data_IF_019909238632
#
_entry.id   IF_019909238632
#
_cell.length_a   1.000
_cell.length_b   1.000
_cell.length_c   1.000
_cell.angle_alpha   90.00
_cell.angle_beta   90.00
_cell.angle_gamma   90.00
#
_symmetry.space_group_name_H-M   'P 1'
#
loop_
_entity.id
_entity.type
_entity.pdbx_description
1 polymer ?
#
# COMPACT_ATOMS: atom_id res chain seq x y z
N UNK A 1 -4.27 4.34 -28.75
CA UNK A 1 -3.93 4.32 -27.30
C UNK A 1 -4.81 3.97 -26.26
N UNK A 2 -4.79 3.05 -25.92
CA UNK A 2 -6.02 2.81 -24.28
C UNK A 2 -5.88 3.55 -23.44
N UNK A 3 -6.78 3.14 -22.38
CA UNK A 3 -6.69 4.28 -21.66
C UNK A 3 -5.52 3.79 -20.32
N UNK A 4 -5.60 1.97 -20.46
CA UNK A 4 -3.97 1.79 -18.95
C UNK A 4 -2.71 2.39 -19.25
N UNK A 5 -2.14 2.64 -20.93
CA UNK A 5 -1.26 3.34 -21.50
C UNK A 5 -1.19 4.34 -20.64
N UNK A 6 -2.33 5.60 -21.40
CA UNK A 6 -2.58 6.29 -20.60
C UNK A 6 -2.00 6.52 -19.05
N UNK A 7 -2.98 5.67 -18.39
CA UNK A 7 -2.44 5.88 -17.10
C UNK A 7 -1.10 5.68 -16.71
N UNK A 8 -0.79 4.61 -17.23
CA UNK A 8 0.94 4.33 -17.16
C UNK A 8 1.58 5.58 -17.83
N UNK A 9 1.47 6.46 -18.74
CA UNK A 9 2.45 7.56 -19.32
C UNK A 9 2.11 8.56 -18.14
N UNK A 10 0.79 8.92 -17.35
CA UNK A 10 0.51 9.83 -16.29
C UNK A 10 1.43 9.93 -15.24
N UNK A 11 1.56 8.30 -14.65
CA UNK A 11 2.52 7.69 -13.76
C UNK A 11 4.09 8.09 -14.09
N UNK A 12 4.50 8.07 -15.32
CA UNK A 12 6.26 7.97 -15.95
C UNK A 12 6.00 10.27 -15.79
N UNK A 13 4.84 10.76 -16.05
CA UNK A 13 4.86 12.23 -16.03
C UNK A 13 5.36 12.76 -14.88
N UNK A 14 4.32 11.92 -14.18
CA UNK A 14 4.43 12.48 -12.46
C UNK A 14 5.67 11.68 -11.67
N UNK A 15 6.42 11.33 -12.13
CA UNK A 15 7.45 10.32 -11.12
C UNK A 15 7.78 11.15 -9.61
N UNK A 16 8.08 12.29 -10.11
CA UNK A 16 8.52 12.83 -8.35
C UNK A 16 7.67 12.82 -7.65
N UNK A 17 6.04 12.90 -8.00
CA UNK A 17 5.03 12.40 -6.74
C UNK A 17 4.67 11.10 -6.32
N UNK A 18 5.86 10.15 -7.02
CA UNK A 18 5.78 9.47 -6.16
C UNK A 18 6.48 8.97 -4.23
N UNK A 19 5.32 8.90 -3.94
CA UNK A 19 5.81 8.20 -2.77
C UNK A 19 5.36 9.45 -1.18
N UNK A 20 4.84 11.04 -2.50
CA UNK A 20 4.55 12.12 -1.97
C UNK A 20 3.26 12.35 -1.62
N UNK A 21 3.15 12.58 0.23
CA UNK A 21 1.98 12.98 0.78
C UNK A 21 1.34 14.08 0.50
N UNK A 22 -0.48 13.91 0.20
CA UNK A 22 -0.75 15.57 -0.22
C UNK A 22 -2.15 15.63 0.15
N UNK A 23 -2.70 16.47 0.22
CA UNK A 23 -4.10 16.51 1.17
C UNK A 23 -4.46 17.76 0.33
N UNK A 24 -6.00 17.51 0.05
CA UNK A 24 -7.04 18.25 -0.53
C UNK A 24 -7.11 19.75 0.30
N UNK A 25 -7.70 21.05 -0.22
CA UNK A 25 -8.21 22.13 0.12
C UNK A 25 -8.73 21.83 1.80
N UNK A 26 -9.77 21.17 1.98
CA UNK A 26 -9.88 20.68 3.60
C UNK A 26 -9.04 20.14 4.02
N UNK A 27 -7.88 19.62 4.31
CA UNK A 27 -6.92 19.39 4.88
C UNK A 27 -7.45 17.67 4.91
N UNK A 28 -8.19 16.70 4.16
CA UNK A 28 -7.94 15.64 3.69
C UNK A 28 -6.80 14.83 3.49
N UNK A 29 -6.73 14.17 3.32
CA UNK A 29 -5.08 13.26 2.80
C UNK A 29 -6.14 12.18 1.36
N UNK A 30 -5.09 12.74 0.62
CA UNK A 30 -5.32 12.09 -1.09
C UNK A 30 -4.82 10.63 -1.10
N UNK A 31 -5.34 9.76 -1.70
CA UNK A 31 -4.25 9.01 -2.51
C UNK A 31 -2.76 9.16 -2.97
N UNK A 32 -1.45 8.40 -2.36
CA UNK A 32 -0.42 8.62 -2.86
C UNK A 32 -0.30 8.14 -4.24
N UNK A 33 0.89 8.53 -4.88
CA UNK A 33 0.94 8.06 -6.11
C UNK A 33 1.94 6.68 -5.69
N UNK A 34 1.39 5.61 -5.70
CA UNK A 34 2.44 4.29 -5.08
C UNK A 34 3.29 3.87 -6.11
N UNK A 35 4.75 3.79 -5.30
CA UNK A 35 5.62 2.97 -5.94
C UNK A 35 5.68 1.66 -6.85
N UNK A 36 5.99 1.17 -7.23
CA UNK A 36 5.88 -0.36 -8.10
C UNK A 36 6.13 -1.44 -6.80
N UNK A 37 5.30 -2.55 -6.65
CA UNK A 37 5.32 -3.44 -5.63
C UNK A 37 4.77 -2.53 -4.20
N UNK A 38 4.76 -1.72 -4.11
CA UNK A 38 3.43 -1.02 -2.83
C UNK A 38 2.16 -0.89 -2.67
N UNK A 39 1.82 -0.95 -1.70
CA UNK A 39 0.74 -0.62 -1.11
C UNK A 39 0.07 0.51 -0.06
N UNK A 40 -0.85 1.21 -0.15
CA UNK A 40 -1.09 2.13 1.31
C UNK A 40 -1.79 1.15 2.46
N UNK A 41 -1.21 1.22 3.82
CA UNK A 41 -2.21 0.52 4.64
C UNK A 41 -2.07 1.61 5.83
N UNK A 42 -2.76 1.42 6.64
CA UNK A 42 -2.97 2.10 8.30
C UNK A 42 -2.22 1.34 9.03
N UNK A 43 -0.98 1.32 9.41
CA UNK A 43 -0.27 1.46 10.41
C UNK A 43 -0.52 1.89 12.02
N UNK A 44 -0.49 0.55 12.47
CA UNK A 44 -0.93 1.38 14.13
C UNK A 44 0.65 1.90 15.21
N UNK A 45 1.54 0.92 15.34
CA UNK A 45 2.42 0.70 15.86
C UNK A 45 3.97 0.81 14.99
N UNK A 46 4.93 2.38 15.69
CA UNK A 46 5.92 1.62 15.00
C UNK A 46 7.36 1.66 16.25
N UNK A 47 8.06 0.87 15.91
CA UNK A 47 9.17 -0.06 16.69
C UNK A 47 10.50 0.49 16.20
N UNK A 48 11.29 0.98 16.76
CA UNK A 48 12.55 1.98 16.62
C UNK A 48 13.58 0.53 17.04
N UNK A 49 14.27 0.18 16.23
CA UNK A 49 15.53 -0.86 16.45
C UNK A 49 17.06 0.22 16.08
N UNK A 50 18.36 -0.27 16.85
CA UNK A 50 19.33 -0.40 16.91
C UNK A 50 19.99 -0.47 15.26
N UNK A 51 21.10 -0.28 14.42
CA UNK A 51 21.38 -1.43 12.96
C UNK A 51 21.53 -2.71 13.52
N UNK A 52 21.86 -3.03 14.66
CA UNK A 52 22.32 -4.31 14.81
C UNK A 52 20.82 -5.29 15.54
N UNK A 53 20.16 -4.60 15.38
CA UNK A 53 18.53 -5.12 15.32
C UNK A 53 18.16 -5.33 16.76
N UNK A 54 18.11 -3.93 17.74
CA UNK A 54 18.03 -4.72 19.18
C UNK A 54 17.15 -3.68 19.38
N UNK A 55 15.97 -3.76 20.39
CA UNK A 55 14.62 -2.74 20.29
C UNK A 55 14.92 -1.96 21.36
N UNK A 56 15.05 -0.56 20.97
CA UNK A 56 14.74 0.58 21.67
C UNK A 56 13.64 0.64 22.12
N UNK A 57 12.75 1.16 21.51
CA UNK A 57 11.49 1.44 22.01
C UNK A 57 10.22 1.38 21.00
N UNK A 58 8.85 1.40 21.11
CA UNK A 58 7.65 1.74 20.51
C UNK A 58 6.98 2.64 20.62
N UNK A 59 6.41 3.23 19.92
CA UNK A 59 5.25 4.08 19.70
C UNK A 59 3.67 3.86 19.18
N UNK A 60 2.90 4.14 19.65
CA UNK A 60 1.65 3.96 18.59
C UNK A 60 1.52 5.62 18.09
N UNK A 61 1.42 5.26 16.67
CA UNK A 61 1.26 6.54 15.50
C UNK A 61 0.03 7.14 15.64
N UNK A 62 0.85 8.52 15.50
CA UNK A 62 -0.68 9.68 15.38
C UNK A 62 -1.72 9.31 14.34
N UNK A 63 -2.76 9.63 14.32
CA UNK A 63 -3.66 9.61 13.25
C UNK A 63 -2.89 10.14 11.50
N UNK A 64 -2.10 11.23 12.18
CA UNK A 64 -2.08 12.10 10.68
C UNK A 64 -0.64 11.20 10.32
N UNK A 65 0.44 10.49 10.89
CA UNK A 65 1.50 9.11 10.77
C UNK A 65 0.56 7.73 10.12
N UNK A 66 -0.77 7.44 10.28
CA UNK A 66 -0.60 6.04 10.04
C UNK A 66 -0.51 5.88 8.46
N UNK A 67 -1.15 6.42 7.58
CA UNK A 67 -1.40 5.86 6.66
C UNK A 67 0.46 5.78 5.74
N UNK A 68 0.84 4.48 5.78
CA UNK A 68 1.99 4.29 5.58
C UNK A 68 2.05 3.32 4.05
N UNK A 69 3.26 3.41 3.33
CA UNK A 69 3.42 2.55 1.94
C UNK A 69 4.14 1.82 2.52
N UNK A 70 3.66 0.39 2.47
CA UNK A 70 4.16 -0.90 2.52
C UNK A 70 4.35 -1.92 1.12
N UNK A 71 5.85 -2.16 1.33
CA UNK A 71 5.78 -3.26 0.22
C UNK A 71 4.57 -4.35 0.26
N UNK A 72 4.53 -4.86 -0.55
CA UNK A 72 3.35 -6.12 -1.01
C UNK A 72 3.94 -6.72 -2.25
N UNK A 73 3.49 -8.12 -2.39
CA UNK A 73 3.39 -9.04 -3.73
C UNK A 73 2.62 -9.22 -4.14
N UNK A 74 2.26 -9.42 -5.27
CA UNK A 74 0.79 -9.93 -6.02
C UNK A 74 -0.51 -10.05 -4.81
N UNK A 75 0.06 -11.46 -4.32
CA UNK A 75 -0.88 -12.38 -3.50
C UNK A 75 -1.33 -11.44 -2.41
N UNK A 76 0.34 -11.02 -1.64
CA UNK A 76 -0.10 -10.26 -0.05
C UNK A 76 -1.07 -9.17 -0.53
N UNK A 77 -1.00 -8.45 -1.57
CA UNK A 77 -2.08 -7.40 -2.12
C UNK A 77 -3.55 -7.59 -2.08
N UNK A 78 -3.71 -8.81 -2.96
CA UNK A 78 -4.92 -9.58 -3.25
C UNK A 78 -5.58 -10.37 -2.19
N UNK A 79 -4.60 -10.52 -0.75
CA UNK A 79 -5.37 -11.46 0.12
C UNK A 79 -6.86 -11.15 0.83
N UNK A 80 -7.18 -11.86 0.51
CA UNK A 80 -8.87 -11.60 1.05
C UNK A 80 -9.22 -12.61 2.24
N UNK A 81 -8.73 -14.19 1.91
CA UNK A 81 -8.61 -14.95 3.14
C UNK A 81 -7.38 -15.95 2.96
N UNK A 82 -6.82 -15.96 1.85
CA UNK A 82 -5.44 -16.78 2.43
C UNK A 82 -4.28 -15.80 3.07
N UNK A 83 -3.57 -16.54 4.44
CA UNK A 83 -2.63 -15.85 4.93
C UNK A 83 -1.51 -15.66 3.89
N UNK A 84 -1.18 -15.05 3.26
CA UNK A 84 -0.15 -14.54 2.48
C UNK A 84 0.88 -12.99 3.58
N UNK A 85 1.62 -13.29 3.73
CA UNK A 85 2.02 -11.96 4.72
C UNK A 85 3.10 -10.88 3.65
N UNK A 86 2.27 -9.24 4.12
CA UNK A 86 3.22 -8.39 3.57
C UNK A 86 4.79 -8.43 3.94
N UNK A 87 5.82 -7.65 2.88
CA UNK A 87 6.77 -7.83 3.42
C UNK A 87 7.30 -7.15 4.25
N UNK A 88 8.13 -7.03 5.20
CA UNK A 88 8.27 -5.97 5.79
C UNK A 88 7.55 -5.33 7.13
N UNK A 89 6.12 -4.54 7.12
CA UNK A 89 4.90 -4.48 7.78
C UNK A 89 3.75 -5.22 6.88
N UNK A 90 3.57 -5.69 8.60
CA UNK A 90 2.50 -6.50 8.76
C UNK A 90 1.59 -6.34 9.99
N UNK A 91 0.60 -7.26 10.29
CA UNK A 91 -0.25 -7.38 11.47
C UNK A 91 0.76 -8.35 12.64
N UNK A 92 0.31 -8.27 13.67
CA UNK A 92 0.80 -9.07 14.81
C UNK A 92 0.72 -10.69 14.43
N UNK A 93 -0.51 -11.00 14.27
CA UNK A 93 -0.58 -12.31 13.97
C UNK A 93 0.35 -13.02 12.62
N UNK A 94 1.26 -11.99 11.91
CA UNK A 94 2.37 -12.19 10.86
C UNK A 94 3.64 -12.58 11.16
N UNK A 95 3.86 -11.30 11.74
CA UNK A 95 5.22 -10.71 12.17
C UNK A 95 5.69 -11.52 14.06
N UNK A 96 4.68 -11.84 14.83
CA UNK A 96 5.21 -11.91 16.11
C UNK A 96 4.96 -13.23 16.18
N UNK A 97 6.54 -13.60 16.68
CA UNK A 97 6.45 -15.03 17.14
C UNK A 97 5.98 -16.08 18.18
N UNK A 98 5.77 -14.44 18.92
CA UNK A 98 5.18 -14.70 20.53
C UNK A 98 3.90 -15.10 20.45
N UNK A 99 2.63 -14.44 19.09
CA UNK A 99 1.43 -14.45 19.18
C UNK A 99 0.46 -15.90 19.44
N UNK A 100 1.19 -16.89 19.54
CA UNK A 100 0.40 -17.86 20.20
C UNK A 100 0.14 -17.42 21.61
N UNK A 101 1.33 -17.59 22.67
CA UNK A 101 2.10 -17.35 23.51
C UNK A 101 0.72 -16.44 24.68
N UNK A 102 0.84 -15.21 23.54
CA UNK A 102 -0.21 -14.04 24.32
C UNK A 102 -1.96 -14.52 23.50
N UNK A 103 -2.54 -15.20 23.54
CA UNK A 103 -3.77 -15.95 23.00
C UNK A 103 -4.29 -15.67 21.79
N UNK A 104 -3.40 -15.57 20.66
CA UNK A 104 -3.58 -15.00 19.30
C UNK A 104 -4.29 -16.13 18.95
N UNK A 105 -5.65 -15.90 18.33
CA UNK A 105 -6.65 -16.91 17.90
C UNK A 105 -6.45 -17.17 16.58
N UNK A 106 -5.69 -16.24 15.52
CA UNK A 106 -5.87 -16.40 14.07
C UNK A 106 -4.48 -17.68 13.78
N UNK A 107 -4.78 -18.60 12.39
CA UNK A 107 -3.39 -18.86 12.06
C UNK A 107 -2.05 -18.34 12.40
N UNK A 108 -1.05 -18.41 13.12
CA UNK A 108 -0.05 -18.02 13.21
C UNK A 108 0.75 -17.89 11.56
N UNK A 109 1.48 -17.03 10.99
CA UNK A 109 2.17 -16.66 9.67
C UNK A 109 3.81 -16.04 9.69
N UNK A 110 4.11 -16.45 11.12
CA UNK A 110 5.28 -16.07 11.45
C UNK A 110 6.92 -16.60 10.65
N UNK A 111 6.89 -17.87 10.50
CA UNK A 111 7.06 -18.37 9.67
C UNK A 111 7.66 -18.60 8.34
N UNK A 112 6.43 -18.07 7.32
CA UNK A 112 6.08 -17.78 6.52
C UNK A 112 6.91 -16.24 6.21
N UNK A 113 6.43 -15.53 6.97
CA UNK A 113 6.99 -13.82 6.95
C UNK A 113 8.28 -13.77 6.90
N UNK A 114 8.95 -14.45 8.10
CA UNK A 114 10.68 -14.67 8.17
C UNK A 114 11.22 -15.12 6.82
N UNK A 115 10.56 -16.38 6.44
CA UNK A 115 11.29 -16.52 5.53
C UNK A 115 11.44 -15.49 3.96
N UNK A 116 9.73 -14.90 4.01
CA UNK A 116 10.30 -14.02 2.74
C UNK A 116 10.96 -12.70 3.43
N UNK A 117 11.32 -11.85 4.24
CA UNK A 117 11.97 -11.50 4.59
C UNK A 117 13.68 -11.87 4.69
N UNK A 118 14.09 -13.20 4.96
CA UNK A 118 15.42 -13.59 5.10
C UNK A 118 15.80 -13.99 3.23
N UNK A 119 14.55 -14.35 2.65
CA UNK A 119 14.74 -14.08 1.09
C UNK A 119 15.32 -13.19 0.82
N UNK A 120 14.12 -11.96 0.77
CA UNK A 120 14.85 -10.70 0.56
C UNK A 120 16.33 -10.11 0.88
N UNK A 121 16.45 -10.10 2.43
CA UNK A 121 17.81 -10.15 3.01
C UNK A 121 19.37 -10.45 2.34
N UNK A 122 18.84 -12.22 1.70
CA UNK A 122 19.91 -12.51 1.14
C UNK A 122 20.16 -12.39 0.09
N UNK A 123 19.35 -11.70 -0.65
CA UNK A 123 19.39 -11.18 -2.33
C UNK A 123 20.36 -10.56 -2.40
N UNK A 124 20.74 -10.39 -3.57
CA UNK A 124 21.85 -9.18 -3.90
C UNK A 124 21.36 -7.80 -3.56
N UNK A 125 20.18 -7.59 -3.37
CA UNK A 125 19.42 -5.99 -3.14
C UNK A 125 19.12 -6.39 -1.42
N UNK A 126 19.20 -7.15 -0.63
CA UNK A 126 19.26 -7.20 0.81
C UNK A 126 20.13 -6.19 1.34
N UNK A 127 19.51 -5.00 2.51
CA UNK A 127 19.52 -4.24 2.99
C UNK A 127 20.07 -3.90 4.17
N UNK A 128 21.15 -3.41 4.85
CA UNK A 128 21.79 -3.58 5.94
C UNK A 128 20.28 -3.27 7.59
N UNK A 129 19.60 -2.00 6.71
CA UNK A 129 18.23 -2.14 8.11
C UNK A 129 17.52 -2.91 7.61
N UNK A 130 17.26 -3.31 6.68
CA UNK A 130 16.14 -4.57 6.53
C UNK A 130 16.46 -5.82 7.45
N UNK A 131 17.83 -5.92 7.51
CA UNK A 131 18.74 -7.09 8.32
C UNK A 131 18.27 -7.00 9.12
N UNK A 132 18.55 -5.20 9.78
CA UNK A 132 17.77 -5.37 11.68
C UNK A 132 16.97 -5.79 12.09
N UNK A 133 15.86 -5.48 11.24
CA UNK A 133 14.43 -5.89 11.43
C UNK A 133 14.33 -7.49 11.48
N UNK A 134 14.99 -7.80 10.58
CA UNK A 134 14.95 -9.64 10.21
C UNK A 134 15.30 -10.00 11.61
N UNK A 135 16.82 -9.76 12.14
CA UNK A 135 17.11 -10.29 13.08
C UNK A 135 16.41 -9.98 14.64
N UNK A 136 15.68 -8.79 14.53
CA UNK A 136 14.97 -8.73 15.89
C UNK A 136 14.00 -9.50 15.74
N UNK A 137 12.99 -9.82 14.56
CA UNK A 137 11.97 -10.50 14.26
C UNK A 137 12.11 -12.12 14.55
N UNK A 138 13.79 -12.66 14.07
CA UNK A 138 14.30 -13.72 14.77
C UNK A 138 13.91 -14.46 16.36
N UNK A 139 14.11 -13.43 17.15
CA UNK A 139 14.06 -13.31 18.35
C UNK A 139 12.49 -14.02 19.25
N UNK A 140 11.53 -13.98 18.35
CA UNK A 140 10.38 -14.12 18.35
C UNK A 140 9.45 -13.40 19.92
N UNK A 141 9.98 -12.34 20.11
CA UNK A 141 9.62 -11.68 21.42
C UNK A 141 8.83 -10.11 21.49
N UNK A 142 8.56 -10.09 19.77
CA UNK A 142 7.27 -8.62 19.50
C UNK A 142 6.46 -8.21 20.72
N UNK A 143 5.79 -9.13 21.00
CA UNK A 143 4.40 -9.15 21.78
C UNK A 143 4.75 -8.59 22.95
N UNK A 144 5.91 -9.13 23.46
CA UNK A 144 6.50 -8.65 25.16
C UNK A 144 7.12 -8.11 25.25
N UNK A 145 8.09 -7.43 24.03
CA UNK A 145 8.30 -6.06 24.11
C UNK A 145 7.35 -5.29 24.06
N UNK A 146 6.82 -5.04 23.62
CA UNK A 146 5.61 -4.22 23.48
C UNK A 146 4.77 -4.11 24.42
N UNK A 147 4.92 -4.99 25.34
CA UNK A 147 3.72 -5.03 26.85
C UNK A 147 4.61 -4.26 27.60
N UNK A 148 6.01 -4.37 27.49
CA UNK A 148 6.88 -4.05 28.67
C UNK A 148 6.88 -2.78 28.43
N UNK A 149 7.24 -2.19 27.00
CA UNK A 149 6.97 -0.96 26.61
C UNK A 149 5.41 -0.08 26.76
N UNK A 150 4.70 -0.79 27.05
CA UNK A 150 3.61 -0.23 27.84
C UNK A 150 2.22 -0.12 26.29
N UNK A 151 2.86 -0.60 25.22
CA UNK A 151 2.17 -0.64 23.66
C UNK A 151 0.89 -1.48 23.98
N UNK A 152 0.96 -2.78 24.19
CA UNK A 152 0.21 -3.45 24.54
C UNK A 152 -0.35 -3.91 25.74
N UNK A 153 -1.77 -4.82 26.27
CA UNK A 153 -2.44 -4.62 27.64
C UNK A 153 -2.63 -6.38 27.37
N UNK A 154 -2.79 -7.02 28.64
CA UNK A 154 -2.45 -8.10 28.71
C UNK A 154 -3.60 -8.27 30.10
N UNK A 155 -4.94 -9.51 30.00
CA UNK A 155 -5.37 -9.63 30.96
C UNK A 155 -4.90 -10.36 32.05
N UNK A 156 -5.94 -10.21 33.01
CA UNK A 156 -5.40 -11.46 34.45
C UNK A 156 -5.37 -12.71 34.07
N UNK A 157 -5.78 -13.46 33.25
CA UNK A 157 -5.26 -14.71 32.05
C UNK A 157 -3.91 -14.47 31.59
N UNK A 158 -3.28 -13.71 31.34
CA UNK A 158 -1.86 -13.65 30.31
C UNK A 158 -2.16 -13.08 29.12
N UNK A 159 -2.94 -12.96 28.37
CA UNK A 159 -3.15 -12.69 26.99
C UNK A 159 -3.74 -11.40 26.45
N UNK A 160 -3.80 -10.71 25.27
CA UNK A 160 -3.70 -9.64 24.58
C UNK A 160 -4.95 -9.20 24.88
N UNK A 161 -5.68 -8.05 25.77
CA UNK A 161 -6.97 -7.91 25.88
C UNK A 161 -7.17 -7.35 23.96
N UNK A 162 -8.60 -8.03 24.17
CA UNK A 162 -9.21 -7.97 22.59
C UNK A 162 -10.21 -6.29 22.46
N UNK A 163 -10.64 -5.88 23.86
CA UNK A 163 -11.57 -5.31 24.28
C UNK A 163 -11.38 -4.06 25.23
N UNK A 164 -11.11 -3.13 25.65
CA UNK A 164 -10.79 -2.48 26.52
C UNK A 164 -12.13 -2.23 27.78
N UNK A 165 -12.15 -2.57 28.96
CA UNK A 165 -13.20 -2.46 29.82
C UNK A 165 -13.39 -1.52 30.88
N UNK A 166 -12.07 -0.68 30.84
CA UNK A 166 -12.18 0.11 31.95
C UNK A 166 -12.85 0.93 31.62
N UNK A 167 -12.58 2.33 32.58
CA UNK A 167 -13.03 3.80 32.42
C UNK A 167 -12.99 4.28 30.98
N UNK A 168 -13.49 4.91 30.11
CA UNK A 168 -13.48 5.58 28.75
C UNK A 168 -12.49 6.81 28.50
N UNK A 169 -12.51 7.09 29.67
CA UNK A 169 -11.39 8.47 29.87
C UNK A 169 -9.62 7.82 29.97
N UNK A 170 -9.92 6.69 30.16
CA UNK A 170 -8.65 5.69 31.05
C UNK A 170 -8.05 4.98 29.60
N UNK A 171 -8.85 4.98 28.42
CA UNK A 171 -8.94 4.00 27.47
C UNK A 171 -7.81 4.15 27.23
N UNK A 172 -6.38 3.16 26.76
CA UNK A 172 -5.34 3.70 26.51
C UNK A 172 -5.08 3.73 24.69
N UNK A 173 -4.52 4.06 24.08
CA UNK A 173 -4.91 5.12 23.21
C UNK A 173 -4.93 4.19 21.65
N UNK A 174 -4.04 2.52 22.05
CA UNK A 174 -4.04 1.54 20.61
C UNK A 174 -5.29 1.03 20.67
N UNK A 175 -6.44 1.29 21.88
CA UNK A 175 -7.48 1.04 21.94
C UNK A 175 -8.47 1.78 20.73
N UNK A 176 -7.98 3.22 20.77
CA UNK A 176 -8.51 4.50 20.24
C UNK A 176 -8.36 3.99 18.77
N UNK A 177 -7.01 3.77 18.65
CA UNK A 177 -6.64 4.16 16.89
C UNK A 177 -6.83 2.71 16.42
N UNK A 178 -7.42 1.75 16.66
CA UNK A 178 -7.24 0.46 16.06
C UNK A 178 -8.79 0.42 15.37
N UNK A 179 -9.52 0.07 14.47
CA UNK A 179 -10.85 0.08 14.29
C UNK A 179 -11.64 -1.20 14.85
N UNK A 180 -11.89 -0.97 15.78
CA UNK A 180 -13.09 -2.04 16.59
C UNK A 180 -12.31 -2.73 17.64
N UNK A 181 -11.13 -1.44 17.80
CA UNK A 181 -10.37 -1.80 19.22
C UNK A 181 -10.01 -3.23 19.78
N UNK A 182 -9.93 -3.78 19.14
CA UNK A 182 -8.98 -4.89 18.46
C UNK A 182 -7.37 -5.02 18.49
N UNK A 183 -6.34 -5.02 19.48
CA UNK A 183 -5.18 -4.66 19.76
C UNK A 183 -4.46 -5.87 18.92
N UNK A 184 -4.71 -7.12 19.12
CA UNK A 184 -4.21 -8.03 18.38
C UNK A 184 -4.33 -7.93 16.43
N UNK A 185 -5.26 -6.83 15.92
CA UNK A 185 -5.33 -6.26 14.80
C UNK A 185 -4.33 -5.48 14.36
N UNK A 186 -3.60 -4.86 15.27
CA UNK A 186 -2.51 -4.09 15.01
C UNK A 186 -1.44 -4.22 13.56
N UNK A 187 -0.95 -3.36 12.88
CA UNK A 187 -0.18 -3.22 11.87
C UNK A 187 0.89 -2.41 12.63
N UNK A 188 2.11 -3.33 12.44
CA UNK A 188 3.42 -2.56 12.90
C UNK A 188 4.39 -2.16 11.96
N UNK A 189 5.09 -1.15 12.00
CA UNK A 189 6.33 -0.79 11.27
C UNK A 189 7.80 -0.20 11.92
N UNK A 190 8.65 -0.33 11.12
CA UNK A 190 9.70 -0.09 11.65
C UNK A 190 10.64 0.80 11.33
N UNK A 191 11.34 1.58 12.38
CA UNK A 191 12.76 2.31 12.46
C UNK A 191 14.13 1.86 12.67
N UNK A 192 14.98 2.67 11.58
CA UNK A 192 16.08 1.98 12.24
C UNK A 192 16.89 2.45 12.39
N UNK A 193 17.63 3.07 13.23
CA UNK A 193 18.76 4.15 13.29
C UNK A 193 18.45 5.87 13.18
N UNK A 194 16.86 5.70 13.74
CA UNK A 194 16.04 6.85 13.26
C UNK A 194 15.54 7.14 12.38
N UNK A 195 15.42 6.41 11.06
CA UNK A 195 15.23 6.39 10.09
C UNK A 195 13.98 5.44 9.58
N UNK A 196 12.25 6.02 9.54
CA UNK A 196 11.75 5.32 9.00
C UNK A 196 11.44 3.89 7.70
N UNK A 197 11.11 3.21 7.93
CA UNK A 197 11.54 2.53 6.89
C UNK A 197 10.52 2.36 5.28
N UNK A 198 9.64 3.08 5.92
CA UNK A 198 8.16 2.74 5.07
C UNK A 198 8.54 3.94 4.18
N UNK A 199 9.25 5.20 4.57
CA UNK A 199 9.54 6.25 3.79
C UNK A 199 10.67 6.30 3.09
N UNK A 200 11.45 5.37 3.26
CA UNK A 200 12.92 5.39 2.73
C UNK A 200 12.94 4.59 1.36
N UNK A 201 13.37 5.51 0.06
CA UNK A 201 13.15 5.17 -1.05
C UNK A 201 14.44 4.15 -2.04
N UNK A 202 15.32 4.07 -0.68
CA UNK A 202 16.54 2.75 -1.13
C UNK A 202 15.81 1.19 -0.58
N UNK A 203 15.08 1.55 1.02
CA UNK A 203 14.24 0.15 1.07
C UNK A 203 13.05 0.00 -0.01
N UNK A 204 12.17 0.80 -0.58
CA UNK A 204 11.17 0.86 -1.85
C UNK A 204 12.16 0.10 -3.36
N UNK A 205 12.50 0.72 -3.64
CA UNK A 205 13.89 0.56 -4.46
C UNK A 205 14.84 -1.09 -4.53
N UNK A 206 14.81 -1.47 -3.20
CA UNK A 206 15.49 -2.68 -2.69
C UNK A 206 14.31 -3.82 -3.04
N UNK A 207 13.42 -3.54 -2.25
CA UNK A 207 12.13 -4.76 -2.71
C UNK A 207 11.66 -4.77 -4.03
N UNK A 208 11.86 -3.46 -4.54
CA UNK A 208 11.10 -3.83 -6.28
C UNK A 208 12.49 -4.50 -7.16
N UNK A 209 13.38 -4.74 -6.96
CA UNK A 209 14.70 -5.38 -7.44
C UNK A 209 14.84 -6.40 -6.85
N UNK A 210 14.18 -7.15 -5.58
CA UNK A 210 13.87 -8.60 -5.17
C UNK A 210 13.22 -8.95 -5.82
N UNK A 211 11.79 -8.32 -5.90
CA UNK A 211 10.32 -8.78 -5.86
C UNK A 211 10.32 -9.10 -7.38
N UNK A 212 10.95 -8.74 -8.76
CA UNK A 212 11.03 -8.56 -10.27
C UNK A 212 12.20 -9.58 -10.11
N UNK A 213 13.02 -9.66 -9.16
CA UNK A 213 14.13 -10.54 -9.65
C UNK A 213 13.61 -12.35 -9.37
N UNK A 214 12.43 -12.48 -8.82
CA UNK A 214 11.56 -14.06 -8.57
C UNK A 214 10.56 -14.15 -9.66
N UNK A 215 10.16 -12.92 -10.00
CA UNK A 215 8.76 -13.18 -10.91
C UNK A 215 9.40 -13.95 -12.53
N UNK A 216 8.73 -15.25 -12.47
CA UNK A 216 9.42 -15.29 -13.76
C UNK A 216 8.91 -15.86 -15.20
N UNK A 217 7.31 -15.24 -14.95
CA UNK A 217 6.67 -15.21 -16.49
C UNK A 217 7.05 -14.07 -17.18
N UNK A 218 7.82 -14.35 -18.28
CA UNK A 218 7.70 -13.18 -19.26
C UNK A 218 7.26 -13.61 -20.51
N UNK A 219 6.24 -12.59 -21.30
CA UNK A 219 5.72 -12.41 -22.71
C UNK A 219 5.93 -10.97 -22.96
N UNK A 220 5.16 -11.34 -24.02
CA UNK A 220 4.69 -9.78 -24.51
C UNK A 220 3.84 -8.81 -24.46
N UNK A 221 3.95 -7.82 -23.68
CA UNK A 221 3.04 -7.22 -23.11
C UNK A 221 2.26 -6.18 -24.09
N UNK A 222 0.51 -6.55 -23.92
CA UNK A 222 -0.05 -5.79 -25.02
C UNK A 222 -0.15 -4.43 -24.58
N UNK A 223 0.36 -3.60 -23.53
CA UNK A 223 0.23 -2.15 -23.54
C UNK A 223 1.58 -1.77 -24.42
N UNK A 224 2.72 -2.26 -23.81
CA UNK A 224 4.25 -1.80 -23.72
C UNK A 224 4.63 -2.12 -25.37
N UNK A 225 3.87 -3.53 -25.83
CA UNK A 225 4.31 -3.59 -27.30
C UNK A 225 5.85 -4.59 -27.35
N UNK A 226 6.20 -5.03 -26.29
CA UNK A 226 7.39 -5.79 -25.93
C UNK A 226 7.52 -6.46 -24.62
N UNK A 227 8.66 -7.87 -24.77
CA UNK A 227 8.80 -8.78 -24.03
C UNK A 227 8.76 -8.35 -22.01
N UNK A 228 8.20 -8.49 -21.34
CA UNK A 228 8.25 -8.17 -20.00
C UNK A 228 7.78 -8.92 -18.84
N UNK A 229 8.52 -8.80 -17.97
CA UNK A 229 7.81 -9.77 -16.43
C UNK A 229 6.34 -9.27 -16.43
N UNK A 230 5.39 -10.22 -16.51
CA UNK A 230 4.01 -10.11 -16.55
C UNK A 230 3.88 -10.58 -15.13
N UNK A 231 2.50 -9.24 -15.11
CA UNK A 231 1.34 -9.85 -13.95
C UNK A 231 0.40 -10.91 -13.66
N UNK A 232 0.55 -11.69 -12.76
CA UNK A 232 -0.64 -12.78 -12.67
C UNK A 232 -1.76 -12.44 -11.73
N UNK A 233 -1.88 -11.02 -11.01
CA UNK A 233 -2.94 -10.94 -10.48
C UNK A 233 -2.94 -9.07 -10.57
N UNK A 234 -4.17 -8.84 -10.95
CA UNK A 234 -4.52 -6.88 -11.25
C UNK A 234 -4.47 -5.98 -10.06
N UNK A 235 -4.22 -5.24 -9.87
CA UNK A 235 -4.79 -4.67 -8.62
C UNK A 235 -5.96 -4.36 -8.34
N UNK A 236 -6.53 -4.22 -7.08
CA UNK A 236 -7.79 -3.76 -6.74
C UNK A 236 -7.68 -2.58 -5.99
N UNK A 237 -8.88 -2.20 -5.31
CA UNK A 237 -9.22 -0.69 -4.20
C UNK A 237 -8.96 0.75 -5.08
N UNK A 238 -9.56 0.55 -6.36
CA UNK A 238 -9.07 1.55 -7.17
C UNK A 238 -10.29 2.56 -7.37
N UNK A 239 -11.31 2.59 -6.77
CA UNK A 239 -12.42 3.82 -6.89
C UNK A 239 -12.14 4.07 -5.06
N UNK A 240 -11.77 3.15 -4.12
CA UNK A 240 -12.11 3.37 -2.21
C UNK A 240 -11.38 1.98 -1.70
N UNK A 241 -10.81 2.15 -0.96
CA UNK A 241 -10.35 1.42 -0.02
C UNK A 241 -10.59 0.21 0.39
N UNK A 242 -12.33 0.28 -0.06
CA UNK A 242 -13.10 -1.25 0.21
C UNK A 242 -13.18 -1.92 -1.30
N UNK A 243 -13.27 -1.28 -2.05
CA UNK A 243 -13.27 -1.81 -3.69
C UNK A 243 -12.78 -2.82 -3.48
N UNK A 244 -12.99 -3.97 -3.81
CA UNK A 244 -12.35 -5.19 -4.52
C UNK A 244 -12.46 -5.53 -5.55
N UNK A 245 -13.53 -5.24 -6.56
CA UNK A 245 -13.53 -5.28 -8.01
C UNK A 245 -12.13 -4.28 -8.50
N UNK A 246 -11.53 -5.67 -9.49
CA UNK A 246 -10.82 -5.79 -10.18
C UNK A 246 -10.72 -5.25 -11.90
N UNK A 247 -10.05 -3.95 -12.29
CA UNK A 247 -10.49 -3.44 -14.05
C UNK A 247 -10.49 -4.50 -14.78
N UNK A 248 -9.31 -5.16 -14.51
CA UNK A 248 -8.49 -6.38 -15.57
C UNK A 248 -8.44 -7.76 -15.17
N UNK A 249 -8.80 -8.82 -15.42
CA UNK A 249 -8.80 -10.32 -14.53
C UNK A 249 -9.22 -11.24 -15.54
N UNK A 250 -8.01 -12.06 -16.04
CA UNK A 250 -8.64 -13.04 -17.15
C UNK A 250 -7.76 -14.44 -16.34
N UNK A 251 -7.61 -14.75 -14.62
CA UNK A 251 -7.46 -15.39 -14.18
C UNK A 251 -8.73 -16.69 -14.21
N UNK A 252 -9.57 -16.27 -15.14
CA UNK A 252 -10.81 -17.22 -14.55
C UNK A 252 -10.97 -18.44 -15.11
N UNK A 253 -10.39 -19.59 -14.42
CA UNK A 253 -10.56 -21.17 -15.21
C UNK A 253 -11.60 -21.46 -15.23
N UNK A 254 -12.79 -20.90 -14.54
CA UNK A 254 -14.41 -21.98 -14.49
C UNK A 254 -15.09 -21.45 -15.40
N UNK A 255 -15.02 -19.98 -15.23
CA UNK A 255 -16.74 -19.12 -15.85
C UNK A 255 -15.58 -18.50 -17.28
N UNK A 256 -14.86 -19.04 -18.08
CA UNK A 256 -14.34 -18.56 -19.39
C UNK A 256 -14.63 -17.31 -19.95
N UNK A 257 -13.64 -16.47 -19.01
CA UNK A 257 -13.59 -15.36 -19.52
C UNK A 257 -12.30 -14.93 -20.91
N UNK A 258 -11.79 -16.52 -21.08
CA UNK A 258 -10.92 -16.30 -22.78
C UNK A 258 -11.55 -17.62 -23.36
N UNK A 259 -12.60 -19.05 -22.53
CA UNK A 259 -12.69 -19.90 -23.31
C UNK A 259 -13.52 -19.99 -24.53
N UNK A 260 -12.91 -20.76 -25.27
CA UNK A 260 -13.84 -20.52 -27.11
C UNK A 260 -12.75 -19.66 -28.06
N UNK A 261 -12.02 -18.99 -27.30
CA UNK A 261 -11.06 -17.96 -28.41
C UNK A 261 -9.52 -18.40 -27.97
N UNK A 262 -9.32 -18.44 -26.51
CA UNK A 262 -7.52 -19.00 -26.39
C UNK A 262 -7.22 -20.04 -25.54
N UNK A 263 -6.45 -20.52 -25.42
CA UNK A 263 -6.34 -21.96 -24.86
C UNK A 263 -5.47 -21.20 -23.57
N UNK A 264 -5.25 -20.19 -23.36
CA UNK A 264 -4.80 -19.98 -21.92
C UNK A 264 -5.04 -18.38 -21.38
N UNK A 265 -5.12 -17.92 -20.13
CA UNK A 265 -4.95 -17.10 -19.53
C UNK A 265 -4.33 -16.00 -20.24
N UNK A 266 -2.99 -16.24 -20.50
CA UNK A 266 -2.16 -15.24 -20.95
C UNK A 266 -2.18 -14.99 -22.66
N UNK A 267 -2.60 -16.14 -23.96
CA UNK A 267 -3.03 -15.68 -24.67
C UNK A 267 -4.12 -14.21 -24.89
N UNK A 268 -5.35 -14.81 -23.74
CA UNK A 268 -6.41 -13.20 -23.34
C UNK A 268 -5.77 -12.38 -22.98
N UNK A 269 -5.35 -12.08 -21.95
CA UNK A 269 -4.38 -10.91 -21.57
C UNK A 269 -3.70 -10.98 -20.88
N UNK A 270 -2.68 -10.55 -21.80
CA UNK A 270 -0.92 -10.01 -21.35
C UNK A 270 -0.29 -9.02 -21.22
N UNK A 271 -0.34 -8.17 -19.87
CA UNK A 271 0.21 -7.19 -19.11
C UNK A 271 1.74 -7.24 -18.52
N UNK A 272 2.36 -6.69 -18.60
CA UNK A 272 3.33 -6.68 -17.78
C UNK A 272 3.66 -5.87 -16.55
N UNK A 273 4.17 -6.50 -15.51
CA UNK A 273 3.81 -6.43 -13.90
C UNK A 273 3.96 -4.23 -13.37
N UNK A 274 5.29 -4.31 -13.99
CA UNK A 274 5.46 -2.76 -13.72
C UNK A 274 3.99 -2.00 -14.75
N UNK A 275 3.74 -1.92 -15.57
CA UNK A 275 3.11 -1.76 -16.47
C UNK A 275 1.46 -1.57 -15.62
N UNK A 276 0.89 -2.53 -15.29
CA UNK A 276 -0.34 -2.88 -14.42
C UNK A 276 -0.14 -1.84 -13.13
N UNK A 277 0.65 -2.46 -12.69
CA UNK A 277 1.11 -1.61 -11.03
C UNK A 277 1.25 0.09 -11.43
N UNK A 278 2.18 0.32 -12.06
CA UNK A 278 2.07 1.69 -12.81
C UNK A 278 0.56 2.75 -12.97
N UNK A 279 -0.29 1.85 -13.80
CA UNK A 279 -1.27 2.15 -14.56
C UNK A 279 -2.37 2.34 -13.31
N UNK A 280 -2.85 1.47 -12.71
CA UNK A 280 -3.55 1.29 -11.52
C UNK A 280 -3.45 2.86 -10.55
N UNK A 281 -1.67 2.73 -9.81
CA UNK A 281 -1.72 3.24 -9.31
C UNK A 281 -2.25 4.70 -9.86
N UNK A 282 -1.51 5.46 -10.54
CA UNK A 282 -1.91 6.18 -11.11
C UNK A 282 -3.27 6.73 -11.65
N UNK A 283 -4.17 5.99 -12.32
CA UNK A 283 -6.02 5.96 -12.05
C UNK A 283 -6.39 5.84 -10.54
N UNK A 284 -5.99 5.30 -9.47
CA UNK A 284 -6.25 5.38 -8.00
C UNK A 284 -6.14 6.97 -7.64
N UNK A 285 -4.73 7.24 -7.72
CA UNK A 285 -4.61 8.65 -7.77
C UNK A 285 -5.04 9.44 -7.82
N UNK A 286 -5.37 9.54 -9.64
CA UNK A 286 -6.24 10.86 -10.51
C UNK A 286 -7.74 10.78 -9.38
N UNK A 287 -8.23 9.73 -9.72
CA UNK A 287 -9.59 9.01 -8.81
C UNK A 287 -9.35 10.20 -7.87
N UNK A 288 -8.45 9.73 -6.60
CA UNK A 288 -8.65 10.34 -5.33
C UNK A 288 -8.66 11.99 -5.36
N UNK A 289 -7.41 12.46 -6.49
CA UNK A 289 -7.52 13.77 -6.83
C UNK A 289 -8.73 14.87 -7.56
N UNK A 290 -9.64 14.04 -8.66
CA UNK A 290 -9.94 15.00 -9.30
C UNK A 290 -11.31 14.10 -10.03
N UNK A 291 -11.70 12.74 -9.66
CA UNK A 291 -12.75 11.79 -9.75
C UNK A 291 -13.95 11.99 -8.90
N UNK A 292 -15.07 12.14 -9.59
CA UNK A 292 -16.63 12.55 -9.39
C UNK A 292 -17.07 11.25 -8.92
N UNK A 293 -17.89 10.75 -7.86
CA UNK A 293 -18.56 9.76 -7.86
C UNK A 293 -20.10 10.18 -7.47
N UNK A 294 -20.88 9.43 -8.85
CA UNK A 294 -22.47 9.85 -8.82
C UNK A 294 -22.91 8.31 -8.60
N UNK A 295 -23.58 7.90 -7.74
CA UNK A 295 -23.81 6.20 -7.17
C UNK A 295 -22.68 5.58 -7.06
N UNK A 296 -22.89 4.59 -8.00
CA UNK A 296 -21.80 3.12 -8.33
C UNK A 296 -20.49 3.64 -8.95
N UNK A 297 -21.16 4.71 -10.04
CA UNK A 297 -20.22 5.23 -11.09
C UNK A 297 -19.12 5.96 -10.63
N UNK A 298 -17.63 5.82 -10.81
CA UNK A 298 -16.66 7.19 -10.89
C UNK A 298 -16.35 7.27 -12.41
N UNK A 299 -16.75 9.06 -12.42
CA UNK A 299 -16.16 9.51 -13.81
C UNK A 299 -14.72 10.35 -13.25
N UNK A 300 -14.02 10.17 -14.30
CA UNK A 300 -12.47 10.79 -14.29
C UNK A 300 -12.21 11.44 -15.55
N UNK A 301 -12.10 12.54 -15.22
CA UNK A 301 -11.25 13.33 -17.08
C UNK A 301 -9.55 13.97 -16.36
N UNK A 302 -8.73 13.98 -17.15
CA UNK A 302 -7.68 14.09 -17.10
C UNK A 302 -6.88 14.71 -17.94
N UNK A 303 -5.83 15.30 -17.62
CA UNK A 303 -4.75 15.13 -19.06
C UNK A 303 -3.41 14.47 -18.59
N UNK A 304 -2.97 14.12 -19.47
CA UNK A 304 -1.17 13.28 -19.18
C UNK A 304 -0.53 14.01 -18.99
N UNK A 305 -0.19 15.57 -19.01
CA UNK A 305 0.54 16.51 -18.37
C UNK A 305 0.28 17.15 -17.73
N UNK A 306 0.75 17.83 -16.30
CA UNK A 306 0.77 18.88 -15.75
C UNK A 306 -0.40 19.79 -16.53
N UNK A 307 -1.70 19.50 -16.84
CA UNK A 307 -2.31 20.59 -17.19
C UNK A 307 -3.68 20.32 -16.45
N UNK A 308 -4.30 22.06 -16.03
CA UNK A 308 -5.20 22.00 -15.08
C UNK A 308 -6.21 21.76 -16.03
N UNK A 309 -6.91 20.70 -15.57
CA UNK A 309 -8.36 20.11 -16.16
C UNK A 309 -9.63 20.30 -15.55
N UNK A 310 -10.25 21.42 -15.89
CA UNK A 310 -11.34 21.67 -15.39
C UNK A 310 -12.60 20.85 -15.14
N UNK A 311 -13.47 20.85 -14.04
CA UNK A 311 -13.58 19.94 -13.15
C UNK A 311 -14.97 19.44 -13.72
N UNK A 312 -15.51 18.57 -13.97
CA UNK A 312 -16.35 17.28 -14.92
C UNK A 312 -17.89 18.10 -14.12
N UNK A 313 -17.87 18.64 -12.83
CA UNK A 313 -19.42 19.47 -12.61
C UNK A 313 -19.15 20.96 -12.70
N UNK A 314 -18.21 21.93 -13.72
CA UNK A 314 -17.60 22.87 -13.44
C UNK A 314 -19.04 23.70 -14.84
N UNK A 315 -19.60 24.58 -14.64
CA UNK A 315 -20.23 24.67 -15.57
C UNK A 315 -19.70 25.63 -16.64
N UNK A 316 -20.33 25.52 -17.39
CA UNK A 316 -19.49 26.39 -18.77
C UNK A 316 -18.90 28.16 -18.48
N UNK A 317 -20.31 28.76 -17.79
CA UNK A 317 -19.81 30.13 -16.97
C UNK A 317 -18.62 30.45 -16.49
N UNK A 318 -18.25 29.25 -15.23
CA UNK A 318 -17.14 29.33 -14.48
C UNK A 318 -16.19 29.39 -15.32
N UNK A 319 -15.74 28.07 -16.47
CA UNK A 319 -14.92 28.47 -16.93
C UNK A 319 -14.56 29.54 -17.97
N UNK A 320 -15.68 30.09 -18.33
CA UNK A 320 -14.87 31.29 -19.62
C UNK A 320 -14.29 32.50 -18.14
N UNK A 321 -15.05 32.30 -16.81
CA UNK A 321 -14.60 33.52 -15.95
C UNK A 321 -12.77 33.23 -15.73
N UNK A 322 -13.00 31.81 -15.74
CA UNK A 322 -11.52 31.74 -14.93
C UNK A 322 -10.32 31.92 -16.25
N UNK A 323 -10.67 31.88 -17.46
CA UNK A 323 -9.93 32.29 -18.74
C UNK A 323 -10.04 33.49 -18.71
N UNK A 324 -11.05 34.44 -18.02
CA UNK A 324 -10.99 35.75 -18.60
C UNK A 324 -10.07 37.08 -17.25
N UNK A 325 -9.92 35.80 -16.27
CA UNK A 325 -9.33 35.94 -15.14
C UNK A 325 -7.82 35.84 -15.39
N UNK A 326 -7.03 35.20 -16.23
CA UNK A 326 -6.02 34.78 -16.73
C UNK A 326 -5.51 35.08 -17.91
N UNK A 327 -6.48 35.83 -18.53
CA UNK A 327 -5.74 36.98 -19.86
C UNK A 327 -4.96 38.10 -19.58
N UNK A 328 -3.64 38.38 -19.17
CA UNK A 328 -2.90 39.50 -19.25
C UNK A 328 -2.88 40.46 -20.18
N UNK A 329 -4.07 40.43 -21.08
CA UNK A 329 -4.01 41.44 -21.81
C UNK A 329 -5.60 42.29 -22.11
N UNK A 330 -6.60 42.13 -20.53
CA UNK A 330 -7.44 42.35 -20.11
C UNK A 330 -7.21 43.55 -19.59
N UNK A 331 -5.78 43.92 -18.71
CA UNK A 331 -5.53 45.65 -18.03
C UNK A 331 -4.44 45.87 -19.26
N UNK A 332 -5.53 46.39 -19.72
CA UNK A 332 -4.57 47.49 -20.95
C UNK A 332 -4.86 49.34 -19.87
N UNK A 333 -3.90 49.86 -20.12
CA UNK A 333 -3.71 51.37 -19.61
C UNK A 333 -4.98 51.98 -19.38
N UNK A 334 -5.65 52.53 -18.60
CA UNK A 334 -6.63 53.51 -18.29
C UNK A 334 -5.96 55.19 -19.03
#
# INVERSE_FOLDING_TARGET
MSWIERCYQTYENNITEVGVPSVNRLGRELPVLLPVGHTSQKVHVEISLTKEGKFLFARILRMDEMTTIIPCTEESSARTSGPVPHPLVDKLQYIAGDYGKYGGSKKMMWAEYLKQLRDWCNSPYGLPQVRAVLFYLEKGCLIEDLIEDGILFIGSDGKLVKKWTGAKEETPLIFQTITGGDQTEAFVRFNVDGKALSNDTMVWNSFIQYYLSILKREAFCYVQGRKMLLSQLSPYKIRNPGDRAKLISSNDGTNFTYRGRFNDAEEALSIGYETTQKAHSALRWLIGRQGISIGDQTILVWGMADEQVPSVTEDTYGLVKDMEEDDPYLDGPE
#
